data_IF_498468201222
#
_entry.id   IF_498468201222
#
_cell.length_a   1.000
_cell.length_b   1.000
_cell.length_c   1.000
_cell.angle_alpha   90.00
_cell.angle_beta   90.00
_cell.angle_gamma   90.00
#
_symmetry.space_group_name_H-M   'P 1'
#
loop_
_entity.id
_entity.type
_entity.pdbx_description
1 polymer ?
#
# COMPACT_ATOMS: atom_id res chain seq x y z
N UNK A 1 -5.57 -33.14 14.79
CA UNK A 1 -5.03 -31.24 14.47
C UNK A 1 -5.58 -31.05 12.98
N UNK A 2 -6.62 -31.30 12.18
CA UNK A 2 -6.93 -31.63 11.20
C UNK A 2 -7.13 -30.13 10.60
N UNK A 3 -6.88 -29.50 9.31
CA UNK A 3 -7.39 -28.56 8.28
C UNK A 3 -6.85 -27.01 8.45
N UNK A 4 -5.85 -27.26 7.81
CA UNK A 4 -5.27 -25.85 7.11
C UNK A 4 -6.37 -26.05 6.10
N UNK A 5 -7.22 -24.83 5.81
CA UNK A 5 -8.15 -24.74 4.99
C UNK A 5 -8.03 -23.85 3.22
N UNK A 6 -7.65 -24.41 2.66
CA UNK A 6 -7.47 -23.74 1.09
C UNK A 6 -7.52 -22.12 1.23
N UNK A 7 -6.52 -21.74 0.63
CA UNK A 7 -6.48 -20.51 0.00
C UNK A 7 -7.48 -20.16 -1.13
N UNK A 8 -8.49 -19.88 -1.72
CA UNK A 8 -8.89 -20.29 -3.02
C UNK A 8 -7.92 -18.84 -4.09
N UNK A 9 -7.14 -19.31 -4.91
CA UNK A 9 -7.14 -18.76 -6.32
C UNK A 9 -8.47 -18.19 -6.59
N UNK A 10 -8.65 -17.05 -6.60
CA UNK A 10 -9.26 -16.30 -7.04
C UNK A 10 -9.15 -14.75 -7.51
N UNK A 11 -8.47 -14.62 -8.59
CA UNK A 11 -7.88 -13.83 -9.43
C UNK A 11 -9.22 -12.59 -9.74
N UNK A 12 -9.20 -11.38 -8.93
CA UNK A 12 -9.49 -10.33 -9.73
C UNK A 12 -8.56 -9.22 -9.79
N UNK A 13 -7.86 -9.38 -10.95
CA UNK A 13 -7.28 -8.01 -11.50
C UNK A 13 -8.93 -7.09 -11.75
N UNK A 14 -7.97 -5.59 -10.64
CA UNK A 14 -8.61 -4.87 -10.51
C UNK A 14 -8.31 -4.08 -12.18
N UNK A 15 -9.47 -3.52 -12.58
CA UNK A 15 -8.97 -2.59 -13.60
C UNK A 15 -8.86 -1.25 -13.55
N UNK A 16 -7.63 -0.46 -13.14
CA UNK A 16 -7.32 0.42 -13.45
C UNK A 16 -7.79 1.59 -12.49
N UNK A 17 -7.61 2.25 -11.13
CA UNK A 17 -7.03 3.30 -11.23
C UNK A 17 -5.55 3.40 -11.07
N UNK A 18 -5.12 4.67 -11.13
CA UNK A 18 -3.67 5.40 -10.54
C UNK A 18 -3.16 5.03 -10.06
N UNK A 19 -1.96 3.58 -10.49
CA UNK A 19 -1.12 3.07 -9.37
C UNK A 19 -0.42 4.05 -8.08
N UNK A 20 -0.58 3.53 -7.02
CA UNK A 20 0.27 4.36 -5.94
C UNK A 20 1.66 3.71 -5.76
N UNK A 21 2.57 4.46 -5.25
CA UNK A 21 3.73 3.97 -5.09
C UNK A 21 3.71 3.03 -4.11
N UNK A 22 4.33 1.79 -4.00
CA UNK A 22 4.73 1.12 -2.73
C UNK A 22 6.12 1.05 -2.86
N UNK A 23 6.63 1.13 -1.69
CA UNK A 23 8.11 0.64 -1.12
C UNK A 23 8.39 0.12 -0.16
N UNK A 24 9.20 -0.68 0.08
CA UNK A 24 9.22 -1.63 1.50
C UNK A 24 10.87 -1.82 1.39
N UNK A 25 11.04 -1.31 2.67
CA UNK A 25 12.60 -1.35 3.31
C UNK A 25 12.52 -2.80 3.66
N UNK A 26 13.25 -3.73 3.15
CA UNK A 26 13.92 -5.09 3.34
C UNK A 26 14.46 -5.14 4.62
N UNK A 27 15.60 -4.22 4.54
CA UNK A 27 16.78 -4.19 5.36
C UNK A 27 16.08 -4.61 7.02
N UNK A 28 14.90 -3.00 7.35
CA UNK A 28 14.34 -3.06 8.19
C UNK A 28 13.03 -4.40 8.69
N UNK A 29 12.63 -4.67 7.62
CA UNK A 29 11.70 -5.81 7.34
C UNK A 29 12.28 -6.94 8.36
N UNK A 30 11.32 -7.41 9.22
CA UNK A 30 11.84 -8.77 10.44
C UNK A 30 10.36 -10.12 10.27
N UNK A 31 10.09 -10.09 8.67
CA UNK A 31 9.28 -11.27 8.91
C UNK A 31 8.00 -11.53 9.24
N UNK A 32 7.24 -10.42 10.04
CA UNK A 32 5.94 -10.48 11.19
C UNK A 32 5.06 -10.75 10.13
N UNK A 33 4.79 -10.81 8.90
CA UNK A 33 3.85 -11.02 7.89
C UNK A 33 2.41 -10.25 7.90
N UNK A 34 2.23 -9.28 8.87
CA UNK A 34 1.18 -8.91 8.70
C UNK A 34 0.61 -8.10 7.67
N UNK A 35 1.07 -7.55 6.74
CA UNK A 35 0.97 -7.04 5.67
C UNK A 35 0.22 -7.73 4.60
N UNK A 36 1.12 -9.39 4.55
CA UNK A 36 0.64 -10.36 3.72
C UNK A 36 -0.85 -10.80 3.99
N UNK A 37 -1.12 -11.12 5.29
CA UNK A 37 -2.82 -11.13 6.37
C UNK A 37 -3.37 -9.88 5.77
N UNK A 38 -3.07 -8.68 5.61
CA UNK A 38 -4.10 -7.77 5.30
C UNK A 38 -4.65 -7.27 3.74
N UNK A 39 -3.08 -7.57 3.03
CA UNK A 39 -3.22 -7.01 1.37
C UNK A 39 -2.65 -8.26 0.55
N UNK A 40 -3.39 -9.72 1.05
CA UNK A 40 -2.54 -10.97 0.51
C UNK A 40 -2.32 -10.49 -0.93
N UNK A 41 -3.12 -9.75 -1.88
CA UNK A 41 -2.96 -9.26 -3.38
C UNK A 41 -1.96 -8.56 -3.62
N UNK A 42 -1.29 -8.32 -2.44
CA UNK A 42 -0.04 -7.16 -2.70
C UNK A 42 1.03 -7.21 -1.97
N UNK A 43 0.93 -8.13 -1.06
CA UNK A 43 1.97 -8.59 -0.24
C UNK A 43 2.06 -10.04 -0.07
N UNK A 44 3.04 -10.88 -0.66
CA UNK A 44 3.25 -12.46 -0.06
C UNK A 44 4.67 -12.08 0.13
N UNK A 45 4.52 -13.60 1.41
CA UNK A 45 5.68 -13.94 2.17
C UNK A 45 5.65 -15.44 1.51
N UNK A 46 7.46 -15.26 1.03
CA UNK A 46 8.43 -16.22 0.97
C UNK A 46 9.12 -17.35 1.87
N UNK A 47 8.30 -18.25 2.22
CA UNK A 47 9.38 -18.94 3.61
C UNK A 47 9.04 -18.19 5.04
N UNK A 48 9.69 -17.80 5.54
CA UNK A 48 9.59 -17.70 7.25
C UNK A 48 9.64 -16.30 7.25
N UNK A 49 10.83 -15.83 6.20
CA UNK A 49 11.60 -14.14 6.22
C UNK A 49 11.09 -13.06 5.20
N UNK A 50 11.40 -13.77 3.84
CA UNK A 50 11.27 -12.80 2.89
C UNK A 50 9.62 -12.78 2.25
N UNK A 51 9.89 -11.25 2.36
CA UNK A 51 8.55 -10.39 1.26
C UNK A 51 8.86 -10.46 0.14
N UNK A 52 8.05 -10.74 -0.44
CA UNK A 52 7.30 -10.02 -2.06
C UNK A 52 6.42 -9.26 -1.95
N UNK A 53 6.24 -8.33 -2.93
CA UNK A 53 5.39 -7.41 -3.15
C UNK A 53 5.57 -6.67 -4.46
N UNK A 54 3.78 -5.96 -4.77
CA UNK A 54 4.01 -5.69 -5.80
C UNK A 54 4.45 -3.65 -5.74
N UNK A 55 5.41 -3.36 -6.14
CA UNK A 55 5.57 -1.96 -6.22
C UNK A 55 4.41 -1.06 -6.49
N UNK A 56 3.51 -1.25 -7.75
CA UNK A 56 2.22 -0.47 -7.93
C UNK A 56 1.31 -1.01 -7.77
N UNK A 57 0.52 -1.29 -7.03
CA UNK A 57 -0.92 -2.06 -6.81
C UNK A 57 -1.78 -0.68 -7.95
N UNK A 58 -2.96 -1.10 -7.71
CA UNK A 58 -3.78 -0.32 -7.86
C UNK A 58 -4.83 0.32 -7.05
N UNK A 59 -5.40 0.91 -7.45
CA UNK A 59 -6.61 1.63 -6.28
C UNK A 59 -7.16 1.00 -5.73
N UNK A 60 -8.01 -0.12 -5.93
CA UNK A 60 -8.50 -0.94 -4.82
C UNK A 60 -8.36 -1.39 -3.92
N UNK A 61 -6.49 -1.64 -4.23
CA UNK A 61 -6.11 -2.65 -3.28
C UNK A 61 -5.49 -0.92 -1.90
N UNK A 62 -5.98 0.40 -2.40
CA UNK A 62 -5.61 1.59 -1.24
C UNK A 62 -5.99 1.23 -0.06
N UNK A 63 -6.92 0.57 0.77
CA UNK A 63 -7.57 0.64 1.82
C UNK A 63 -6.65 0.01 2.57
N UNK A 64 -6.41 -1.72 1.88
CA UNK A 64 -5.80 -2.80 2.40
C UNK A 64 -4.14 -2.33 2.43
N UNK A 65 -3.40 -1.29 1.77
CA UNK A 65 -2.35 -1.08 2.13
C UNK A 65 -2.10 -0.23 2.86
N UNK A 66 -3.07 0.83 3.41
CA UNK A 66 -2.99 2.13 3.89
C UNK A 66 -2.92 1.08 5.66
N UNK A 67 -4.23 0.05 5.79
CA UNK A 67 -3.99 -0.77 6.83
C UNK A 67 -2.62 -1.71 6.92
N UNK A 68 -2.05 -1.83 5.92
CA UNK A 68 -0.66 -3.09 6.27
C UNK A 68 0.47 -2.03 6.47
N UNK A 69 0.27 -0.70 6.16
CA UNK A 69 1.54 0.09 6.64
C UNK A 69 1.30 0.64 7.88
N UNK A 70 0.08 0.87 8.50
CA UNK A 70 -0.27 0.94 10.15
C UNK A 70 0.10 -0.01 10.76
N UNK A 71 0.31 -1.19 10.34
CA UNK A 71 0.10 -2.50 10.93
C UNK A 71 1.72 -2.84 11.02
N UNK A 72 2.53 -2.50 10.50
CA UNK A 72 3.83 -2.60 10.28
C UNK A 72 4.59 -2.52 11.12
N UNK A 73 5.32 -3.15 12.72
CA UNK A 73 5.31 -2.73 14.02
C UNK A 73 6.98 -2.02 13.89
N UNK A 74 7.49 -2.15 12.69
CA UNK A 74 8.92 -1.51 12.66
C UNK A 74 9.21 -0.66 11.51
N UNK A 75 7.63 -0.45 10.85
CA UNK A 75 7.06 0.83 10.18
C UNK A 75 8.70 0.59 8.64
N UNK A 76 8.43 -0.42 7.69
CA UNK A 76 8.99 -0.98 7.09
C UNK A 76 8.59 -0.42 5.63
N UNK A 77 7.21 0.02 5.96
CA UNK A 77 6.39 0.12 4.26
C UNK A 77 5.89 1.23 4.38
N UNK A 78 6.28 2.11 3.25
CA UNK A 78 5.73 3.37 2.53
C UNK A 78 4.83 3.40 1.59
N UNK A 79 4.30 4.10 1.62
CA UNK A 79 3.40 4.54 0.27
C UNK A 79 2.64 5.83 0.24
N UNK A 80 2.32 5.67 -0.87
CA UNK A 80 2.61 7.52 -1.57
C UNK A 80 1.29 7.16 -2.23
N UNK A 81 0.44 8.13 -2.30
CA UNK A 81 -0.82 8.26 -2.94
C UNK A 81 -2.00 7.69 -2.24
N UNK A 82 -1.84 8.00 -0.86
CA UNK A 82 -2.86 6.57 -0.36
C UNK A 82 -4.22 8.15 0.19
N UNK A 83 -3.68 8.87 -0.33
CA UNK A 83 -4.39 10.50 -0.02
C UNK A 83 -5.14 11.30 -0.83
N UNK A 84 -5.51 10.49 -2.48
CA UNK A 84 -6.47 10.88 -3.33
C UNK A 84 -8.20 10.83 -2.74
N UNK A 85 -8.05 11.39 -1.45
CA UNK A 85 -9.55 12.12 -1.43
C UNK A 85 -9.36 13.46 -0.72
N UNK A 86 -9.58 14.41 -2.06
CA UNK A 86 -9.32 16.11 -1.25
C UNK A 86 -7.89 16.61 -1.53
N UNK A 87 -7.35 17.19 -3.16
CA UNK A 87 -7.18 17.97 -3.42
C UNK A 87 -7.36 18.81 -5.05
N UNK A 88 -7.96 19.25 -5.13
CA UNK A 88 -8.00 20.44 -6.15
C UNK A 88 -6.81 21.32 -6.00
N UNK A 89 -5.94 21.59 -7.49
CA UNK A 89 -5.02 22.14 -7.50
C UNK A 89 -5.40 23.63 -6.92
N UNK A 90 -3.90 23.48 -5.60
CA UNK A 90 -3.71 24.39 -4.63
C UNK A 90 -3.02 25.78 -5.49
N UNK A 91 -3.98 27.31 -5.69
CA UNK A 91 -3.92 27.29 -7.50
C UNK A 91 -2.84 28.50 -6.92
N UNK A 92 -2.24 28.77 -7.87
CA UNK A 92 -1.36 29.83 -8.44
C UNK A 92 -2.09 31.08 -8.20
N UNK A 93 -2.38 31.64 -7.40
CA UNK A 93 -3.05 32.89 -6.92
C UNK A 93 -2.57 34.34 -6.28
N UNK A 94 -1.78 34.94 -7.12
CA UNK A 94 -1.03 36.22 -7.46
C UNK A 94 -1.23 37.19 -6.58
N UNK A 95 -0.22 37.57 -5.64
CA UNK A 95 -0.39 38.64 -5.42
C UNK A 95 0.34 40.13 -5.92
N UNK A 96 -0.47 40.73 -6.56
CA UNK A 96 -0.11 41.94 -7.31
C UNK A 96 -1.55 42.93 -7.00
N UNK A 97 -1.09 43.75 -6.46
CA UNK A 97 -1.42 45.50 -5.96
C UNK A 97 -2.37 45.43 -4.54
N UNK A 98 -1.55 46.13 -3.24
CA UNK A 98 -1.96 47.13 -2.81
C UNK A 98 -1.21 47.52 -2.07
N UNK A 99 -1.01 48.82 -2.52
CA UNK A 99 -0.61 50.66 -1.58
C UNK A 99 0.27 50.47 -0.50
N UNK A 100 1.46 51.18 -1.01
CA UNK A 100 1.74 52.74 -0.69
C UNK A 100 3.10 53.01 -0.52
#
# INVERSE_FOLDING_TARGET
MPAARVVPEGLAAGKGGSPMRLVVDLNKCQGYAQCAFLAPGVFTMHGEESLVYNPRPGTEQRERVARAVAACPVQAITAEGLDDADEEPVGAGREASDAR
#
